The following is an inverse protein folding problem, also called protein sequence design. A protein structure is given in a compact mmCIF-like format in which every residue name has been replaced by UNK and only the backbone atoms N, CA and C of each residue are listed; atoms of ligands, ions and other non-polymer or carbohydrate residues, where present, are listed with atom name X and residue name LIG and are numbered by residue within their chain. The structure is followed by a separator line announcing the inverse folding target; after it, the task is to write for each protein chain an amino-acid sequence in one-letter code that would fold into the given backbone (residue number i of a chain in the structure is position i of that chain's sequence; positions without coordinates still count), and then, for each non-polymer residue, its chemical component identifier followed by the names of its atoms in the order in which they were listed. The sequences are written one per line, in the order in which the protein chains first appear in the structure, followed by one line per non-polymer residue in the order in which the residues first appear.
data_IF_828618552073
#
_entry.id   IF_828618552073
#
_cell.length_a   1.000
_cell.length_b   1.000
_cell.length_c   1.000
_cell.angle_alpha   90.00
_cell.angle_beta   90.00
_cell.angle_gamma   90.00
#
_symmetry.space_group_name_H-M   'P 1'
#
loop_
_entity.id
_entity.type
_entity.pdbx_description
1 polymer ?
#
# COMPACT_ATOMS: atom_id res chain seq x y z
N UNK A 1 -7.27 14.53 -5.05
CA UNK A 1 -6.35 14.67 -3.88
C UNK A 1 -5.25 13.93 -4.64
N UNK A 2 -4.85 12.59 -5.01
CA UNK A 2 -3.88 12.22 -6.02
C UNK A 2 -3.26 13.48 -7.03
N UNK A 3 -4.04 14.17 -7.69
CA UNK A 3 -3.56 15.35 -8.26
C UNK A 3 -2.85 16.39 -7.44
N UNK A 4 -3.49 16.44 -6.31
CA UNK A 4 -2.75 17.54 -5.26
C UNK A 4 -1.32 17.43 -4.83
N UNK A 5 -1.41 16.22 -4.61
CA UNK A 5 -0.41 15.12 -3.71
C UNK A 5 0.98 15.48 -5.03
N UNK A 6 0.46 15.06 -6.44
CA UNK A 6 1.82 14.75 -6.99
C UNK A 6 2.05 16.03 -8.04
N UNK A 7 0.68 16.95 -8.21
CA UNK A 7 1.65 17.75 -8.84
C UNK A 7 1.57 19.32 -7.96
N UNK A 8 0.97 19.39 -6.82
CA UNK A 8 1.38 20.57 -5.94
C UNK A 8 2.69 20.30 -4.66
N UNK A 9 2.16 19.74 -3.75
CA UNK A 9 2.85 19.10 -2.59
C UNK A 9 4.06 18.42 -2.49
N UNK A 10 4.27 17.33 -3.77
CA UNK A 10 5.55 16.55 -4.25
C UNK A 10 6.76 17.54 -4.45
N UNK A 11 6.47 18.52 -6.15
CA UNK A 11 6.84 19.58 -6.52
C UNK A 11 7.22 20.39 -5.97
N UNK A 12 6.51 20.68 -4.91
CA UNK A 12 6.93 22.04 -3.04
C UNK A 12 8.14 21.41 -2.54
N UNK A 13 7.58 20.20 -2.17
CA UNK A 13 8.82 19.64 -1.11
C UNK A 13 9.96 19.56 -2.00
N UNK A 14 10.13 18.96 -3.40
CA UNK A 14 11.23 18.68 -3.93
C UNK A 14 11.77 20.21 -4.37
N UNK A 15 11.15 21.36 -4.62
CA UNK A 15 11.51 22.60 -4.84
C UNK A 15 12.38 23.63 -3.65
N UNK A 16 11.74 22.70 -2.51
CA UNK A 16 11.86 23.82 -1.17
C UNK A 16 12.96 23.22 -0.53
N UNK A 17 13.11 21.96 -0.31
CA UNK A 17 14.13 20.63 0.54
C UNK A 17 15.16 20.02 -0.49
N UNK A 18 16.07 19.49 0.45
CA UNK A 18 16.98 18.66 -0.16
C UNK A 18 16.56 16.88 -0.51
N UNK A 19 15.71 16.65 -1.33
CA UNK A 19 14.87 15.42 -1.79
C UNK A 19 15.98 14.87 -3.07
N UNK A 20 15.82 13.49 -2.58
CA UNK A 20 15.85 12.75 -4.13
C UNK A 20 14.88 12.56 -4.88
N UNK A 21 14.18 13.19 -5.72
CA UNK A 21 12.85 13.72 -6.15
C UNK A 21 12.69 12.94 -7.21
N UNK A 22 13.55 11.56 -7.43
CA UNK A 22 13.32 10.48 -8.38
C UNK A 22 12.58 9.37 -7.82
N UNK A 23 11.68 9.19 -8.88
CA UNK A 23 10.82 7.50 -9.03
C UNK A 23 11.13 6.65 -7.88
N UNK A 24 12.75 6.06 -7.90
CA UNK A 24 13.38 5.14 -7.01
C UNK A 24 13.25 5.79 -5.84
N UNK A 25 13.26 7.13 -5.30
CA UNK A 25 13.70 7.12 -4.10
C UNK A 25 12.12 8.06 -3.71
N UNK A 26 11.09 8.06 -4.08
CA UNK A 26 9.92 8.40 -3.91
C UNK A 26 9.16 7.58 -3.43
N UNK A 27 8.68 7.12 -2.36
CA UNK A 27 7.73 6.85 -1.53
C UNK A 27 6.63 7.18 -1.22
N UNK A 28 5.22 6.23 -0.87
CA UNK A 28 4.13 6.34 -0.76
C UNK A 28 3.40 5.28 0.67
N UNK A 29 3.37 5.59 1.65
CA UNK A 29 3.15 4.93 3.17
C UNK A 29 1.44 4.94 3.25
N UNK A 30 0.56 4.10 3.83
CA UNK A 30 -0.43 4.70 4.33
C UNK A 30 -1.03 3.10 4.94
N UNK A 31 -2.13 3.67 5.77
CA UNK A 31 -2.53 2.53 6.46
C UNK A 31 -3.94 2.53 6.59
N UNK A 32 -5.18 1.85 6.49
CA UNK A 32 -6.77 1.39 6.42
C UNK A 32 -6.89 2.41 4.92
N UNK A 33 -7.89 3.44 5.06
CA UNK A 33 -8.21 4.48 3.98
C UNK A 33 -7.06 5.23 3.33
N UNK A 34 -5.45 4.73 4.13
CA UNK A 34 -4.25 5.79 3.59
C UNK A 34 -3.75 4.43 2.44
N UNK A 35 -4.03 3.38 3.07
CA UNK A 35 -3.82 2.29 2.21
C UNK A 35 -4.04 2.51 1.23
N UNK A 36 -5.34 2.32 1.09
CA UNK A 36 -6.50 2.18 -0.59
C UNK A 36 -6.15 3.28 -1.52
N UNK A 37 -5.17 4.57 -0.69
CA UNK A 37 -5.39 5.63 -1.70
C UNK A 37 -3.69 4.91 -1.85
N UNK A 38 -2.97 4.84 -0.92
CA UNK A 38 -1.70 4.39 -1.61
C UNK A 38 -1.34 3.65 -2.64
N UNK A 39 -1.94 2.37 -2.85
CA UNK A 39 -2.55 1.53 -3.39
C UNK A 39 -2.68 2.26 -5.21
N UNK A 40 -3.91 2.92 -4.95
CA UNK A 40 -4.38 3.46 -6.46
C UNK A 40 -3.09 4.77 -6.27
N UNK A 41 -2.95 5.54 -6.05
CA UNK A 41 -1.76 6.13 -6.60
C UNK A 41 -0.56 5.60 -7.20
N UNK A 42 0.16 4.78 -6.27
CA UNK A 42 0.94 3.51 -6.72
C UNK A 42 0.58 3.24 -8.06
N UNK A 43 -0.93 2.87 -8.64
CA UNK A 43 -0.85 2.67 -9.55
C UNK A 43 -1.18 3.93 -10.76
N UNK A 44 -1.62 4.98 -10.38
CA UNK A 44 -1.68 5.65 -11.52
C UNK A 44 -0.62 7.17 -11.83
N UNK A 45 0.52 6.45 -11.10
CA UNK A 45 1.56 7.51 -10.65
C UNK A 45 2.76 6.53 -10.50
N UNK A 46 3.19 5.28 -11.07
CA UNK A 46 4.32 4.45 -10.81
C UNK A 46 5.14 5.05 -11.73
N UNK A 47 5.16 6.21 -12.67
CA UNK A 47 6.20 6.61 -13.41
C UNK A 47 7.11 7.12 -12.09
N UNK A 48 6.25 7.81 -11.14
CA UNK A 48 6.97 8.97 -10.07
C UNK A 48 6.89 8.17 -8.79
N UNK A 49 6.07 7.32 -8.53
CA UNK A 49 6.06 6.64 -7.28
C UNK A 49 6.96 5.08 -7.51
N UNK A 50 8.09 5.17 -6.91
CA UNK A 50 8.44 3.65 -6.99
C UNK A 50 8.35 2.26 -5.70
N UNK A 51 7.86 3.11 -4.40
CA UNK A 51 7.70 2.60 -3.73
C UNK A 51 6.59 2.90 -2.70
N UNK A 52 6.05 1.51 -2.38
CA UNK A 52 4.72 1.24 -1.57
C UNK A 52 4.83 0.64 -0.15
N UNK A 53 4.29 1.26 1.01
CA UNK A 53 3.91 0.73 2.13
C UNK A 53 2.47 0.87 1.91
N UNK A 54 2.14 -0.66 2.08
CA UNK A 54 0.54 -1.09 2.08
C UNK A 54 -0.12 -1.05 3.80
N UNK A 55 -0.97 -0.80 4.26
CA UNK A 55 -0.67 -1.47 6.04
C UNK A 55 -2.54 -1.19 6.09
N UNK A 56 -3.00 -2.73 6.21
CA UNK A 56 -4.42 -2.59 6.85
C UNK A 56 -5.19 -2.03 5.78
N UNK A 57 -5.13 -2.54 4.63
CA UNK A 57 -6.11 -1.58 3.82
C UNK A 57 -7.42 -1.98 3.39
N UNK A 58 -8.42 -0.93 3.62
CA UNK A 58 -9.61 -1.78 3.31
C UNK A 58 -10.23 -2.05 2.05
N UNK A 59 -9.66 -2.73 0.96
CA UNK A 59 -9.83 -2.82 0.13
C UNK A 59 -10.96 -4.01 0.39
N UNK A 60 -11.79 -4.61 0.78
CA UNK A 60 -12.55 -5.30 1.01
C UNK A 60 -13.96 -4.17 1.03
N UNK A 61 -13.75 -3.18 1.00
CA UNK A 61 -15.12 -2.13 0.71
C UNK A 61 -15.23 -2.11 -0.65
N UNK A 62 -14.47 -1.93 -1.33
CA UNK A 62 -14.36 -2.35 -3.06
C UNK A 62 -13.80 -2.71 -3.64
N UNK A 63 -13.96 -3.92 -3.25
CA UNK A 63 -12.72 -5.28 -3.67
C UNK A 63 -12.79 -5.20 -5.20
N UNK A 64 -14.43 -5.69 -5.16
CA UNK A 64 -14.34 -5.99 -7.83
C UNK A 64 -14.00 -4.72 -7.84
N UNK A 65 -14.35 -3.87 -7.72
CA UNK A 65 -14.34 -1.98 -8.45
C UNK A 65 -12.25 -2.40 -8.65
N UNK A 66 -11.73 -2.32 -7.36
CA UNK A 66 -10.36 -2.61 -7.35
C UNK A 66 -10.07 -3.43 -8.07
N UNK A 67 -10.27 -4.58 -8.35
CA UNK A 67 -9.87 -5.88 -9.03
C UNK A 67 -9.67 -5.14 -10.52
N UNK A 68 -10.79 -4.80 -10.90
CA UNK A 68 -11.43 -4.17 -12.23
C UNK A 68 -10.61 -3.64 -12.84
N UNK A 69 -10.34 -2.46 -11.53
CA UNK A 69 -8.86 -1.45 -11.57
C UNK A 69 -7.60 -1.81 -12.06
N UNK A 70 -7.27 -2.89 -11.30
CA UNK A 70 -5.53 -3.19 -11.57
C UNK A 70 -5.32 -4.40 -12.70
N UNK A 71 -6.33 -5.07 -12.42
CA UNK A 71 -6.45 -5.77 -14.41
C UNK A 71 -5.77 -4.92 -15.65
N UNK A 72 -6.16 -3.82 -15.42
CA UNK A 72 -6.22 -2.97 -16.70
C UNK A 72 -4.93 -2.34 -16.81
N UNK A 73 -3.95 -2.59 -15.99
CA UNK A 73 -2.61 -1.70 -15.63
C UNK A 73 -1.30 -2.95 -15.78
N UNK A 74 -0.77 -2.29 -16.24
CA UNK A 74 0.67 -3.15 -16.51
C UNK A 74 1.89 -2.53 -15.68
N UNK A 75 2.17 -3.18 -14.92
CA UNK A 75 3.02 -2.42 -13.36
C UNK A 75 4.27 -2.71 -14.15
N UNK A 76 5.14 -1.23 -13.48
CA UNK A 76 6.72 -1.51 -13.33
C UNK A 76 7.34 -2.39 -12.13
N UNK A 77 7.98 -3.30 -13.24
CA UNK A 77 9.03 -4.78 -12.56
C UNK A 77 9.39 -4.46 -11.29
N UNK A 78 10.03 -3.42 -11.12
CA UNK A 78 10.86 -2.84 -10.39
C UNK A 78 10.20 -2.04 -9.32
N UNK A 79 8.90 -1.62 -9.31
CA UNK A 79 7.75 -1.09 -8.55
C UNK A 79 8.11 -1.83 -6.97
N UNK A 80 8.90 -1.43 -5.80
CA UNK A 80 9.04 -2.04 -4.94
C UNK A 80 7.51 -1.38 -3.66
N UNK A 81 7.04 -2.86 -3.33
CA UNK A 81 5.89 -2.46 -2.38
C UNK A 81 6.20 -4.00 -1.07
N UNK A 82 5.52 -3.18 -0.18
CA UNK A 82 5.74 -3.57 1.06
C UNK A 82 4.07 -3.61 1.86
N UNK A 83 3.56 -4.98 1.91
CA UNK A 83 1.83 -5.34 2.20
C UNK A 83 1.89 -5.88 4.35
N UNK A 84 1.50 -5.12 4.68
CA UNK A 84 0.99 -5.65 6.30
C UNK A 84 -0.35 -6.15 6.51
N UNK A 85 -0.74 -6.74 7.19
CA UNK A 85 -1.94 -7.11 7.58
C UNK A 85 -2.09 -7.72 9.33
N UNK A 86 -2.78 -7.24 9.89
CA UNK A 86 -3.00 -8.06 11.18
C UNK A 86 -4.52 -8.88 11.12
N UNK A 87 -3.74 -9.73 11.80
CA UNK A 87 -5.25 -11.13 12.07
C UNK A 87 -6.30 -10.70 12.79
N UNK A 88 -6.33 -9.74 13.58
CA UNK A 88 -7.49 -9.38 14.74
C UNK A 88 -8.04 -7.72 14.26
N UNK A 89 -7.93 -7.25 12.53
CA UNK A 89 -7.95 -6.28 12.28
C UNK A 89 -9.28 -5.27 12.46
N UNK A 90 -10.13 -6.18 12.73
CA UNK A 90 -11.71 -5.40 12.97
C UNK A 90 -12.60 -5.15 14.11
N UNK A 91 -12.57 -4.15 14.25
CA UNK A 91 -13.21 -3.33 15.22
C UNK A 91 -14.57 -3.66 15.65
N UNK A 92 -15.39 -2.75 16.57
CA UNK A 92 -16.92 -3.05 16.50
C UNK A 92 -17.86 -2.16 15.38
N UNK A 93 -16.92 -0.88 14.98
CA UNK A 93 -17.40 -0.37 13.71
C UNK A 93 -17.74 -0.93 12.46
N UNK A 94 -16.65 -1.19 12.59
CA UNK A 94 -17.07 -2.85 10.86
C UNK A 94 -17.68 -3.19 11.36
N UNK A 95 -17.64 -3.78 12.00
CA UNK A 95 -19.24 -5.09 12.04
C UNK A 95 -20.08 -4.70 11.48
N UNK A 96 -20.58 -2.95 11.63
CA UNK A 96 -21.88 -2.60 10.75
C UNK A 96 -22.13 -2.39 9.48
N UNK A 97 -20.61 -2.58 8.92
CA UNK A 97 -20.76 -2.00 7.50
C UNK A 97 -20.31 -3.31 6.66
N UNK A 98 -20.27 -4.69 6.84
CA UNK A 98 -20.47 -5.82 6.10
C UNK A 98 -20.71 -7.00 7.33
N UNK A 99 -21.69 -7.86 5.97
CA UNK A 99 -21.87 -9.55 6.57
C UNK A 99 -20.69 -10.43 6.60
N UNK A 100 -20.35 -10.62 7.68
CA UNK A 100 -19.33 -11.81 7.71
C UNK A 100 -18.31 -11.91 8.63
N UNK A 101 -17.24 -12.41 8.01
CA UNK A 101 -15.87 -12.17 8.87
C UNK A 101 -14.50 -11.23 8.42
N UNK A 102 -14.65 -9.92 9.15
CA UNK A 102 -14.65 -8.72 8.20
C UNK A 102 -12.97 -9.10 8.68
N UNK A 103 -12.24 -9.72 9.66
CA UNK A 103 -11.06 -9.66 10.05
C UNK A 103 -9.95 -10.78 8.99
N UNK A 104 -11.15 -11.39 8.27
CA UNK A 104 -10.91 -12.36 7.21
C UNK A 104 -10.90 -11.82 6.01
N UNK A 105 -11.53 -11.09 5.69
CA UNK A 105 -11.37 -9.61 4.75
C UNK A 105 -10.48 -8.82 4.65
N UNK A 106 -10.08 -8.72 5.50
CA UNK A 106 -9.05 -7.33 5.23
C UNK A 106 -7.51 -8.41 4.87
N UNK A 107 -7.29 -9.99 5.42
CA UNK A 107 -6.30 -10.76 4.93
C UNK A 107 -6.40 -11.13 3.70
N UNK A 108 -8.23 -11.78 2.89
CA UNK A 108 -8.20 -11.94 1.87
C UNK A 108 -7.92 -10.78 0.69
N UNK A 109 -8.06 -9.31 1.37
CA UNK A 109 -7.63 -8.56 0.81
C UNK A 109 -6.33 -8.24 0.16
N UNK A 110 -5.62 -8.46 1.08
CA UNK A 110 -4.23 -8.14 1.17
C UNK A 110 -3.89 -9.14 0.43
N UNK A 111 -4.31 -10.31 0.59
CA UNK A 111 -3.53 -11.63 -0.39
C UNK A 111 -3.87 -11.41 -1.45
N UNK A 112 -4.73 -10.85 -2.33
CA UNK A 112 -5.39 -10.47 -3.28
C UNK A 112 -4.39 -9.72 -4.28
N UNK A 113 -4.53 -8.29 -3.32
CA UNK A 113 -3.59 -7.12 -3.46
C UNK A 113 -2.14 -8.18 -3.98
N UNK A 114 -1.35 -8.30 -3.40
CA UNK A 114 -0.14 -8.94 -3.69
C UNK A 114 0.42 -10.09 -4.41
N UNK A 115 -1.27 -11.26 -5.12
CA UNK A 115 -1.20 -11.79 -6.31
C UNK A 115 -1.62 -10.81 -7.72
N UNK A 116 -2.53 -9.94 -7.37
CA UNK A 116 -2.94 -9.28 -8.36
C UNK A 116 -1.49 -8.15 -9.06
N UNK A 117 -0.97 -7.65 -7.91
CA UNK A 117 0.64 -6.99 -8.50
C UNK A 117 1.20 -8.22 -9.19
N UNK A 118 1.71 -8.52 -9.13
CA UNK A 118 2.72 -9.78 -9.30
C UNK A 118 2.16 -10.20 -10.72
N UNK A 119 0.33 -10.84 -11.00
CA UNK A 119 -0.01 -10.47 -12.18
C UNK A 119 0.27 -9.47 -13.30
N UNK A 120 0.41 -8.54 -12.97
CA UNK A 120 0.50 -7.08 -13.52
C UNK A 120 1.66 -6.76 -13.68
N UNK A 121 3.24 -7.83 -13.43
CA UNK A 121 3.86 -7.37 -13.78
C UNK A 121 5.04 -7.08 -12.66
N UNK A 122 4.70 -6.62 -11.42
CA UNK A 122 5.74 -7.00 -10.84
C UNK A 122 6.57 -7.73 -9.93
N UNK A 123 7.89 -7.47 -10.09
CA UNK A 123 8.83 -8.57 -9.58
C UNK A 123 8.71 -9.09 -8.26
N UNK A 124 9.01 -10.81 -8.10
CA UNK A 124 8.79 -11.03 -6.70
C UNK A 124 9.61 -10.90 -5.74
N UNK A 125 10.80 -10.53 -6.41
CA UNK A 125 12.12 -9.88 -5.40
C UNK A 125 11.48 -8.27 -4.93
N UNK A 126 10.48 -7.61 -5.34
CA UNK A 126 10.62 -6.22 -5.29
C UNK A 126 8.83 -6.39 -4.48
N UNK A 127 8.21 -7.39 -4.18
CA UNK A 127 6.75 -7.28 -2.62
C UNK A 127 7.58 -8.38 -1.87
N UNK A 128 7.11 -7.92 -0.70
CA UNK A 128 7.19 -8.21 1.01
C UNK A 128 5.67 -8.37 1.01
N UNK A 129 4.95 -9.66 2.31
CA UNK A 129 3.62 -9.53 2.52
C UNK A 129 4.03 -10.01 4.21
N UNK A 130 3.62 -9.38 5.15
CA UNK A 130 3.47 -9.47 6.53
C UNK A 130 2.28 -9.89 6.82
N UNK A 131 1.59 -10.74 7.82
CA UNK A 131 0.57 -11.15 8.60
C UNK A 131 0.74 -11.62 9.45
N UNK A 132 0.85 -10.17 10.49
CA UNK A 132 0.92 -10.42 12.15
C UNK A 132 -0.01 -11.31 12.67
N UNK A 133 0.43 -12.03 13.53
CA UNK A 133 -0.95 -13.08 14.62
C UNK A 133 -1.24 -12.11 15.74
N UNK A 134 -2.17 -11.91 15.64
CA UNK A 134 -3.01 -11.27 17.26
C UNK A 134 -2.89 -9.87 16.40
N UNK A 135 -2.27 -9.21 15.84
CA UNK A 135 -2.48 -7.74 15.72
C UNK A 135 -3.86 -7.01 15.22
N UNK A 136 -3.88 -5.87 15.78
CA UNK A 136 -5.47 -4.90 15.81
C UNK A 136 -5.17 -4.02 14.46
N UNK A 137 -6.42 -3.59 14.57
CA UNK A 137 -6.50 -2.48 13.26
C UNK A 137 -6.19 -1.29 14.21
N UNK A 138 -4.94 -0.88 14.35
CA UNK A 138 -4.12 0.20 15.52
C UNK A 138 -3.23 0.96 15.32
N UNK A 139 -2.77 2.51 15.12
CA UNK A 139 -1.44 2.80 15.35
C UNK A 139 -0.39 1.93 15.56
N UNK A 140 -0.68 1.42 16.89
CA UNK A 140 0.62 0.93 17.46
C UNK A 140 1.14 -0.19 16.65
N UNK A 141 0.20 -0.54 15.85
CA UNK A 141 0.65 -2.18 15.46
C UNK A 141 1.79 -2.14 13.87
N UNK A 142 0.74 -0.76 13.60
CA UNK A 142 1.60 -0.16 12.07
C UNK A 142 2.42 0.43 12.26
N UNK A 143 2.68 1.08 13.40
CA UNK A 143 4.16 1.73 13.72
C UNK A 143 5.52 0.46 14.51
N UNK A 144 4.74 -0.41 15.10
CA UNK A 144 6.06 -1.31 15.15
C UNK A 144 6.51 -2.05 13.73
N UNK A 145 6.00 -2.31 12.39
CA UNK A 145 6.18 -2.25 11.06
C UNK A 145 7.07 -1.41 10.36
N UNK A 146 6.57 -0.67 10.56
CA UNK A 146 7.18 0.69 9.72
C UNK A 146 8.96 0.42 9.75
N UNK A 147 9.47 0.61 10.74
CA UNK A 147 11.10 -0.02 10.21
C UNK A 147 11.61 -0.93 9.71
N UNK A 148 10.49 -2.18 9.25
CA UNK A 148 10.67 -3.09 8.31
C UNK A 148 10.33 -2.75 7.45
N UNK A 149 9.50 -1.94 7.05
CA UNK A 149 8.71 -1.50 5.90
C UNK A 149 9.65 -0.22 5.41
N UNK A 150 10.20 0.38 5.77
CA UNK A 150 11.78 1.60 5.44
C UNK A 150 12.18 0.75 4.95
N UNK A 151 13.42 -0.17 5.51
CA UNK A 151 14.40 -1.18 5.29
C UNK A 151 14.29 -1.79 4.19
N UNK A 152 12.59 -2.13 3.87
CA UNK A 152 12.69 -2.86 2.41
C UNK A 152 12.74 -2.25 1.27
N UNK A 153 11.83 -0.72 1.48
CA UNK A 153 11.70 0.27 0.64
C UNK A 153 12.97 0.77 0.17
N UNK A 154 13.38 0.98 1.48
CA UNK A 154 15.02 1.96 0.73
C UNK A 154 16.20 1.05 0.76
N UNK A 155 16.10 -0.31 -0.18
CA UNK A 155 16.86 -1.56 0.49
C UNK A 155 18.62 -0.70 -0.85
N UNK A 156 17.90 0.05 -1.74
CA UNK A 156 18.80 -0.07 -2.94
C UNK A 156 18.98 1.73 -3.24
N UNK A 157 18.61 2.33 -1.84
CA UNK A 157 18.91 3.97 -1.43
C UNK A 157 19.99 4.19 -1.15
N UNK A 158 21.27 4.42 -1.74
CA UNK A 158 22.38 4.74 -1.79
C UNK A 158 22.85 6.02 -1.31
#
# INVERSE_FOLDING_TARGET
YGEFVMEVVKPFIDQEYRTLADREHTAMIGSSLGGNITQFLGLEYQDQIGCLGVFSSANWLHQDAFNHYIERKKLYADQRIYIYVGTEEADETDKTLMAGNIKQAYIDSSLRYYHDVIQQGVDLNHIAIRIQSGAIHHEEAWAEHLPECLRFLAENWD
#
